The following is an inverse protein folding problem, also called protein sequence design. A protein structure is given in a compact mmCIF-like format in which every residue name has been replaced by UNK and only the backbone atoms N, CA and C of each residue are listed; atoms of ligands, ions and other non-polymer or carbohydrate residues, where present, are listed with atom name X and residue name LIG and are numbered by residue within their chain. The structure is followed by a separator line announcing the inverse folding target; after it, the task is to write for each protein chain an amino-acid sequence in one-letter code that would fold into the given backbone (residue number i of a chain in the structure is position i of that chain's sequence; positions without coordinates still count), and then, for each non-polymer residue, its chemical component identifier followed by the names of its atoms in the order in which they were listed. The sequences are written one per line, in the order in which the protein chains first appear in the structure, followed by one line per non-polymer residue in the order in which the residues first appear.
data_IF_292262378708
#
_entry.id   IF_292262378708
#
_cell.length_a   1.000
_cell.length_b   1.000
_cell.length_c   1.000
_cell.angle_alpha   90.00
_cell.angle_beta   90.00
_cell.angle_gamma   90.00
#
_symmetry.space_group_name_H-M   'P 1'
#
loop_
_entity.id
_entity.type
_entity.pdbx_description
1 polymer ?
#
# COMPACT_ATOMS: atom_id res chain seq x y z
N UNK A 1 -13.52 2.33 28.34
CA UNK A 1 -13.08 0.90 27.66
C UNK A 1 -12.31 2.12 26.17
N UNK A 2 -10.96 2.13 25.91
CA UNK A 2 -10.50 2.53 24.46
C UNK A 2 -10.86 1.28 23.64
N UNK A 3 -11.54 1.80 22.53
CA UNK A 3 -12.12 0.45 21.69
C UNK A 3 -10.89 0.99 20.56
N UNK A 4 -9.87 -0.29 20.52
CA UNK A 4 -9.05 -0.62 19.71
C UNK A 4 -9.66 -1.03 18.10
N UNK A 5 -9.37 -0.01 17.34
CA UNK A 5 -9.83 -0.57 15.88
C UNK A 5 -9.00 -1.47 15.34
N UNK A 6 -9.13 -2.50 15.23
CA UNK A 6 -8.57 -3.38 14.47
C UNK A 6 -8.30 -3.71 12.84
N UNK A 7 -7.83 -3.65 11.63
CA UNK A 7 -7.80 -3.14 10.48
C UNK A 7 -6.41 -4.23 10.37
N UNK A 8 -6.61 -5.14 8.88
CA UNK A 8 -5.81 -5.91 8.65
C UNK A 8 -5.82 -5.55 6.86
N UNK A 9 -4.16 -5.65 6.84
CA UNK A 9 -3.79 -4.71 5.03
C UNK A 9 -3.22 -6.34 4.45
N UNK A 10 -3.62 -6.52 3.58
CA UNK A 10 -3.21 -7.88 2.44
C UNK A 10 -2.52 -7.08 1.36
N UNK A 11 -1.23 -7.28 1.24
CA UNK A 11 -0.80 -6.51 -0.16
C UNK A 11 -0.03 -7.78 -1.29
N UNK A 12 -0.12 -8.05 -2.25
CA UNK A 12 0.41 -8.89 -3.33
C UNK A 12 1.01 -8.01 -4.59
N UNK A 13 2.24 -8.62 -4.86
CA UNK A 13 2.45 -7.92 -6.06
C UNK A 13 3.20 -8.80 -7.27
N UNK A 14 2.79 -8.17 -8.39
CA UNK A 14 3.28 -9.10 -9.85
C UNK A 14 4.21 -7.95 -10.37
N UNK A 15 5.53 -8.47 -11.31
CA UNK A 15 6.98 -7.85 -11.38
C UNK A 15 6.89 -8.14 -12.99
N UNK A 16 6.97 -7.32 -13.98
CA UNK A 16 7.74 -7.80 -15.18
C UNK A 16 9.13 -7.35 -15.81
N UNK A 17 10.09 -8.21 -15.59
CA UNK A 17 11.46 -7.68 -15.36
C UNK A 17 11.71 -7.03 -16.63
N UNK A 18 11.07 -7.11 -18.21
CA UNK A 18 11.23 -6.53 -19.31
C UNK A 18 10.80 -5.01 -19.30
N UNK A 19 9.77 -5.07 -18.64
CA UNK A 19 9.02 -3.97 -18.14
C UNK A 19 9.61 -2.66 -17.36
N UNK A 20 10.00 -3.62 -16.31
CA UNK A 20 10.62 -3.09 -15.06
C UNK A 20 9.12 -2.46 -14.66
N UNK A 21 8.12 -2.85 -15.05
CA UNK A 21 6.44 -2.72 -14.24
C UNK A 21 5.98 -3.31 -13.55
N UNK A 22 5.46 -3.03 -12.10
CA UNK A 22 4.82 -4.10 -10.84
C UNK A 22 3.24 -3.63 -11.18
N UNK A 23 2.82 -4.12 -10.98
CA UNK A 23 1.27 -4.27 -10.17
C UNK A 23 1.29 -4.64 -8.73
N UNK A 24 0.68 -4.02 -7.90
CA UNK A 24 0.47 -3.93 -6.77
C UNK A 24 -1.15 -4.03 -6.31
N UNK A 25 -1.70 -4.97 -5.31
CA UNK A 25 -2.93 -5.33 -5.24
C UNK A 25 -2.95 -5.21 -3.89
N UNK A 26 -3.69 -4.12 -3.07
CA UNK A 26 -3.73 -3.76 -1.90
C UNK A 26 -5.20 -4.32 -1.47
N UNK A 27 -5.93 -4.91 -0.10
CA UNK A 27 -7.23 -5.26 0.38
C UNK A 27 -7.33 -5.24 1.91
N UNK A 28 -7.59 -3.97 2.47
CA UNK A 28 -8.06 -3.96 3.78
C UNK A 28 -9.24 -3.91 4.79
N UNK A 29 -9.43 -4.59 5.40
CA UNK A 29 -10.45 -4.67 6.09
C UNK A 29 -10.30 -4.26 7.26
N UNK A 30 -11.68 -5.11 8.08
CA UNK A 30 -11.81 -4.83 9.62
C UNK A 30 -12.55 -6.13 9.71
N UNK A 31 -12.01 -6.64 10.54
CA UNK A 31 -12.21 -8.62 10.64
C UNK A 31 -13.15 -8.47 9.29
N UNK A 32 -13.89 -9.12 8.96
CA UNK A 32 -14.31 -9.90 7.89
C UNK A 32 -14.69 -8.96 6.82
N UNK A 33 -15.05 -7.70 7.21
CA UNK A 33 -15.77 -6.72 6.40
C UNK A 33 -14.50 -5.86 5.89
N UNK A 34 -14.13 -5.89 4.00
CA UNK A 34 -13.87 -5.62 3.03
C UNK A 34 -13.55 -3.63 3.46
N UNK A 35 -13.06 -3.06 3.36
CA UNK A 35 -13.03 -1.26 3.66
C UNK A 35 -12.27 -1.27 2.22
N UNK A 36 -11.27 -1.59 1.58
CA UNK A 36 -10.82 -0.74 0.34
C UNK A 36 -10.79 -2.32 -0.38
N UNK A 37 -10.11 -2.36 -1.40
CA UNK A 37 -9.35 -3.39 -2.68
C UNK A 37 -9.21 -2.86 -3.76
N UNK A 38 -7.93 -2.47 -4.14
CA UNK A 38 -7.21 -1.37 -4.93
C UNK A 38 -5.74 -1.58 -5.20
N UNK A 39 -5.59 -1.24 -6.79
CA UNK A 39 -4.66 -1.96 -7.35
C UNK A 39 -4.05 -0.54 -8.05
N UNK A 40 -2.47 -1.21 -8.13
CA UNK A 40 -1.25 0.12 -8.57
C UNK A 40 -0.68 -0.16 -9.38
N UNK A 41 0.26 0.48 -9.91
CA UNK A 41 1.01 0.28 -11.12
C UNK A 41 2.20 1.11 -10.87
N UNK A 42 3.36 0.96 -11.06
CA UNK A 42 4.40 1.47 -10.55
C UNK A 42 5.54 1.41 -11.38
N UNK A 43 6.08 1.95 -12.27
CA UNK A 43 7.12 1.85 -13.01
C UNK A 43 8.68 2.29 -12.64
N UNK A 44 9.68 2.05 -13.52
CA UNK A 44 11.06 1.66 -12.70
C UNK A 44 11.63 0.86 -11.65
N UNK A 45 10.48 -0.43 -11.17
CA UNK A 45 10.76 -1.01 -9.99
C UNK A 45 11.56 -2.07 -10.42
N UNK A 46 12.93 -2.45 -9.40
CA UNK A 46 13.82 -3.25 -9.59
C UNK A 46 14.22 -5.02 -9.57
N UNK A 47 12.70 -5.47 -8.81
CA UNK A 47 12.80 -6.89 -8.57
C UNK A 47 11.52 -7.10 -8.19
N UNK A 48 10.91 -8.12 -7.54
CA UNK A 48 9.69 -8.76 -6.69
C UNK A 48 9.86 -8.37 -5.84
N UNK A 49 11.00 -8.69 -4.70
CA UNK A 49 10.57 -7.77 -3.40
C UNK A 49 10.63 -6.67 -3.14
N UNK A 50 11.17 -6.04 -4.24
CA UNK A 50 11.34 -4.20 -4.52
C UNK A 50 9.40 -4.18 -4.83
N UNK A 51 9.06 -4.70 -5.88
CA UNK A 51 7.46 -4.34 -6.06
C UNK A 51 6.01 -4.65 -4.75
N UNK A 52 7.16 -6.14 -3.90
CA UNK A 52 5.89 -6.31 -2.55
C UNK A 52 6.33 -5.40 -1.73
N UNK A 53 7.68 -4.80 -1.68
CA UNK A 53 7.52 -3.31 -0.47
C UNK A 53 7.10 -2.29 -1.05
N UNK A 54 6.95 -2.12 -2.45
CA UNK A 54 5.81 -0.75 -2.64
C UNK A 54 4.51 -1.55 -2.62
N UNK A 55 3.82 -2.24 -2.15
CA UNK A 55 2.65 -3.35 -2.23
C UNK A 55 2.64 -2.73 -0.77
N UNK A 56 3.32 -3.00 0.06
CA UNK A 56 3.30 -2.27 1.23
C UNK A 56 3.06 -0.97 1.93
N UNK A 57 3.77 -0.25 0.91
CA UNK A 57 4.14 0.81 0.96
C UNK A 57 2.43 1.88 0.23
N UNK A 58 1.83 1.09 -0.31
CA UNK A 58 0.37 1.29 -0.95
C UNK A 58 -0.44 1.13 0.28
N UNK A 59 -0.31 0.45 0.86
CA UNK A 59 -1.10 -0.30 2.01
C UNK A 59 -1.19 0.59 3.18
N UNK A 60 -0.35 1.45 3.51
CA UNK A 60 0.08 1.97 4.89
C UNK A 60 -0.47 3.90 3.95
N UNK A 61 -0.34 4.22 2.74
CA UNK A 61 -1.03 5.06 2.38
C UNK A 61 -2.47 5.15 1.74
N UNK A 62 -2.84 3.93 1.65
CA UNK A 62 -4.73 3.62 1.41
C UNK A 62 -5.01 3.69 3.16
N UNK A 63 -4.17 3.08 4.31
CA UNK A 63 -4.80 3.13 5.53
C UNK A 63 -5.05 4.55 6.33
N UNK A 64 -3.87 5.21 5.47
CA UNK A 64 -3.86 6.63 6.37
C UNK A 64 -5.15 7.50 5.44
N UNK A 65 -5.39 7.24 4.00
CA UNK A 65 -6.38 7.92 3.21
C UNK A 65 -7.75 7.56 3.79
N UNK A 66 -7.49 6.06 4.47
CA UNK A 66 -8.82 5.74 5.12
C UNK A 66 -9.40 6.24 6.50
N UNK A 67 -7.92 6.34 7.24
CA UNK A 67 -8.24 7.20 8.53
C UNK A 67 -8.19 8.37 8.85
N UNK A 68 -8.02 9.22 8.03
CA UNK A 68 -8.37 10.39 7.65
C UNK A 68 -9.70 10.64 6.98
N UNK A 69 -9.80 10.09 6.16
CA UNK A 69 -11.46 10.22 5.75
C UNK A 69 -12.71 10.18 6.92
N UNK A 70 -12.20 9.18 7.97
CA UNK A 70 -13.07 8.62 8.74
C UNK A 70 -13.11 9.70 10.47
N UNK A 71 -12.03 10.49 9.95
CA UNK A 71 -11.91 11.71 11.03
C UNK A 71 -11.50 10.58 12.22
N UNK A 72 -10.76 9.21 12.37
CA UNK A 72 -10.92 8.13 12.98
C UNK A 72 -9.26 8.92 14.07
N UNK A 73 -9.49 9.33 15.24
CA UNK A 73 -8.38 9.78 15.73
C UNK A 73 -8.06 8.65 17.43
N UNK A 74 -8.51 7.40 17.61
CA UNK A 74 -8.77 6.78 18.50
C UNK A 74 -6.95 5.65 17.92
N UNK A 75 -6.58 4.64 18.99
CA UNK A 75 -5.57 3.42 18.36
C UNK A 75 -6.30 2.27 17.76
N UNK A 76 -5.54 2.13 16.62
CA UNK A 76 -5.52 1.13 15.42
C UNK A 76 -4.46 0.26 15.49
N UNK A 77 -4.70 -1.02 15.87
CA UNK A 77 -4.02 -2.23 15.77
C UNK A 77 -4.43 -2.79 14.44
N UNK A 78 -2.86 -2.38 13.60
CA UNK A 78 -2.50 -3.05 12.25
C UNK A 78 -2.14 -4.29 12.01
N UNK A 79 -2.69 -5.25 11.22
CA UNK A 79 -1.60 -6.35 11.04
C UNK A 79 -1.30 -6.63 9.73
N UNK A 80 -0.33 -6.78 8.58
CA UNK A 80 -0.16 -6.46 7.43
C UNK A 80 0.17 -7.97 7.38
N UNK A 81 0.12 -8.50 6.43
CA UNK A 81 -0.19 -9.96 5.85
C UNK A 81 0.60 -9.49 4.47
N UNK A 82 2.05 -10.21 4.48
CA UNK A 82 3.17 -10.14 3.54
C UNK A 82 3.26 -11.62 3.28
N UNK A 83 3.48 -12.33 1.93
CA UNK A 83 3.74 -13.06 1.25
C UNK A 83 5.49 -13.11 0.84
N UNK A 84 6.08 -12.55 1.05
CA UNK A 84 7.48 -12.20 0.69
C UNK A 84 8.57 -12.17 1.92
N UNK A 85 9.54 -13.49 2.00
CA UNK A 85 10.50 -13.86 3.09
C UNK A 85 11.03 -12.35 3.25
N UNK A 86 11.54 -12.30 2.00
CA UNK A 86 12.51 -11.03 1.77
C UNK A 86 12.49 -9.49 2.46
N UNK A 87 10.75 -9.29 2.15
CA UNK A 87 10.53 -7.67 2.52
C UNK A 87 9.89 -8.11 4.01
N UNK A 88 9.53 -8.88 4.18
CA UNK A 88 9.52 -9.32 5.75
C UNK A 88 10.66 -9.44 6.78
N UNK A 89 11.25 -9.86 6.56
CA UNK A 89 13.02 -9.90 7.32
C UNK A 89 13.20 -8.26 7.43
N UNK A 90 13.41 -7.79 6.08
CA UNK A 90 13.76 -6.60 5.74
C UNK A 90 12.90 -5.63 6.96
N UNK A 91 11.59 -5.23 6.68
CA UNK A 91 11.09 -4.71 7.76
C UNK A 91 11.13 -4.78 8.83
N UNK A 92 11.05 -6.29 9.56
CA UNK A 92 11.37 -6.38 11.07
C UNK A 92 12.87 -6.37 11.68
N UNK A 93 13.76 -6.73 10.42
CA UNK A 93 15.48 -6.37 11.03
C UNK A 93 15.56 -5.06 11.12
N UNK A 94 14.79 -4.23 10.58
CA UNK A 94 15.67 -2.92 10.27
C UNK A 94 14.83 -1.47 11.07
N UNK A 95 13.76 -2.60 12.09
CA UNK A 95 13.24 -1.35 13.80
C UNK A 95 13.57 -0.15 13.14
N UNK A 96 15.14 0.13 13.31
CA UNK A 96 16.10 1.60 13.24
C UNK A 96 16.65 1.97 11.70
N UNK A 97 16.35 3.25 11.86
CA UNK A 97 16.75 4.04 10.56
C UNK A 97 19.00 3.99 10.59
N UNK A 98 19.46 3.88 11.73
CA UNK A 98 20.27 3.84 11.68
C UNK A 98 20.93 2.65 11.00
N UNK A 99 20.24 1.07 10.98
CA UNK A 99 20.78 0.38 10.52
C UNK A 99 20.31 -0.16 8.94
N UNK A 100 19.57 1.42 8.19
CA UNK A 100 19.49 1.02 6.46
C UNK A 100 20.61 1.04 6.03
N UNK A 101 21.78 2.18 6.29
CA UNK A 101 22.38 2.17 5.47
C UNK A 101 23.86 0.84 5.49
N UNK A 102 23.96 0.06 6.54
CA UNK A 102 24.54 -0.81 6.32
C UNK A 102 23.76 -2.57 5.60
N UNK A 103 22.50 -1.59 4.76
CA UNK A 103 21.96 -2.86 4.03
C UNK A 103 22.58 -2.99 2.44
N UNK A 104 22.71 -4.33 2.50
CA UNK A 104 22.84 -4.20 1.05
C UNK A 104 21.73 -4.54 0.33
N UNK A 105 21.31 -3.46 0.06
CA UNK A 105 20.31 -3.04 -0.92
C UNK A 105 20.14 -1.91 -1.63
N UNK A 106 19.45 -1.74 -2.84
CA UNK A 106 19.59 -0.79 -3.78
C UNK A 106 18.81 0.48 -2.84
N UNK A 107 19.37 1.64 -3.57
CA UNK A 107 19.06 3.05 -3.15
C UNK A 107 17.42 2.59 -3.05
N UNK A 108 16.37 2.41 -4.07
CA UNK A 108 15.19 2.59 -4.24
C UNK A 108 14.28 2.26 -3.17
N UNK A 109 15.19 0.28 -2.89
CA UNK A 109 14.35 -0.35 -1.98
C UNK A 109 15.00 0.34 -0.19
N UNK A 110 16.03 1.07 -0.45
CA UNK A 110 15.96 2.10 0.90
C UNK A 110 15.18 2.65 1.11
N UNK A 111 14.75 3.97 0.34
CA UNK A 111 13.93 4.64 0.09
C UNK A 111 12.17 4.32 0.35
N UNK A 112 11.95 3.42 0.02
CA UNK A 112 10.67 3.00 0.08
C UNK A 112 10.46 2.18 1.92
N UNK A 113 11.83 1.43 2.22
CA UNK A 113 11.54 1.36 3.73
C UNK A 113 11.45 2.24 4.63
N UNK A 114 12.12 3.55 4.31
CA UNK A 114 12.71 4.73 5.07
C UNK A 114 11.04 5.16 5.36
N UNK A 115 9.93 5.21 4.01
CA UNK A 115 8.84 5.76 3.94
C UNK A 115 7.96 5.05 4.77
N UNK A 116 7.98 3.86 4.45
CA UNK A 116 7.70 2.22 5.69
C UNK A 116 7.87 3.08 7.01
N UNK A 117 9.05 3.31 7.21
CA UNK A 117 9.21 3.45 8.78
C UNK A 117 8.74 4.65 9.46
N UNK A 118 8.28 5.78 8.84
CA UNK A 118 7.91 7.12 8.53
C UNK A 118 6.38 6.87 8.92
N UNK A 119 5.87 6.16 8.86
CA UNK A 119 4.06 5.51 9.18
C UNK A 119 4.03 5.25 10.30
N UNK A 120 5.58 3.97 10.39
CA UNK A 120 5.31 3.49 12.21
C UNK A 120 5.67 4.58 12.89
N UNK A 121 6.51 6.25 12.89
CA UNK A 121 6.52 6.30 13.74
C UNK A 121 5.08 7.36 14.85
N UNK A 122 3.83 7.01 13.82
CA UNK A 122 3.10 7.33 14.66
C UNK A 122 2.72 6.34 15.58
N UNK A 123 2.29 7.06 16.78
CA UNK A 123 1.98 6.93 18.33
C UNK A 123 0.57 5.91 18.36
N UNK A 124 -0.50 6.26 17.53
CA UNK A 124 -1.85 5.61 17.31
C UNK A 124 -1.58 4.55 16.97
N UNK A 125 -0.43 3.53 15.94
CA UNK A 125 -0.36 2.51 15.47
C UNK A 125 0.49 1.73 16.04
N UNK A 126 -0.42 0.50 16.27
CA UNK A 126 0.26 -1.17 16.66
C UNK A 126 0.21 -2.01 15.37
N UNK A 127 1.43 -2.05 15.43
CA UNK A 127 1.77 -2.87 13.66
C UNK A 127 2.38 -4.17 14.18
N UNK A 128 1.52 -5.39 13.23
CA UNK A 128 2.58 -6.13 13.18
C UNK A 128 2.46 -6.93 11.37
N UNK A 129 3.34 -7.82 11.70
CA UNK A 129 3.81 -7.53 10.60
C UNK A 129 3.37 -9.44 10.18
N UNK A 130 2.75 -10.04 9.45
CA UNK A 130 2.56 -11.40 9.28
C UNK A 130 2.61 -12.15 8.09
N UNK A 131 3.80 -12.67 8.05
CA UNK A 131 4.49 -13.39 6.77
C UNK A 131 3.67 -14.81 6.38
N UNK A 132 2.41 -14.50 5.56
CA UNK A 132 2.03 -15.77 4.64
C UNK A 132 2.39 -17.21 4.02
N UNK A 133 2.99 -18.04 4.39
CA UNK A 133 3.12 -18.92 3.44
C UNK A 133 2.55 -19.45 2.14
N UNK A 134 3.17 -20.37 1.47
CA UNK A 134 2.33 -20.89 0.46
C UNK A 134 1.38 -22.09 1.20
N UNK A 135 1.50 -22.83 2.08
CA UNK A 135 0.07 -23.50 2.61
C UNK A 135 -1.16 -22.54 3.75
N UNK A 136 -0.58 -21.48 4.09
CA UNK A 136 -1.58 -20.88 4.25
C UNK A 136 -2.36 -19.44 3.71
N UNK A 137 -1.29 -19.29 2.25
CA UNK A 137 -2.13 -18.28 1.89
C UNK A 137 -3.17 -18.77 1.13
N UNK A 138 -4.36 -19.83 0.77
CA UNK A 138 -5.46 -20.11 0.48
C UNK A 138 -5.81 -20.01 1.31
N UNK A 139 -5.87 -19.92 2.70
CA UNK A 139 -6.64 -19.81 3.81
C UNK A 139 -7.24 -18.36 4.30
N UNK A 140 -6.39 -17.24 3.59
CA UNK A 140 -7.01 -15.89 3.58
C UNK A 140 -7.25 -15.68 2.31
N UNK A 141 -8.47 -15.25 1.82
CA UNK A 141 -9.74 -15.10 0.51
C UNK A 141 -9.01 -13.60 0.53
N UNK A 142 -8.66 -12.81 1.62
CA UNK A 142 -8.21 -11.29 1.09
C UNK A 142 -6.96 -11.51 0.35
N UNK A 143 -5.91 -12.40 0.72
CA UNK A 143 -4.46 -12.26 0.08
C UNK A 143 -5.19 -12.64 -1.80
N UNK A 144 -5.15 -13.66 -1.59
CA UNK A 144 -6.30 -14.33 -2.68
C UNK A 144 -6.70 -13.10 -3.46
N UNK A 145 -7.28 -12.20 -2.87
CA UNK A 145 -8.12 -10.97 -3.92
C UNK A 145 -6.75 -10.27 -4.05
N UNK A 146 -5.82 -9.65 -3.34
CA UNK A 146 -4.94 -9.07 -3.29
C UNK A 146 -3.84 -9.80 -4.64
N UNK A 147 -3.72 -10.66 -4.63
CA UNK A 147 -2.69 -11.33 -5.72
C UNK A 147 -3.19 -11.43 -7.24
N UNK A 148 -4.72 -11.50 -7.21
CA UNK A 148 -6.21 -11.46 -7.98
C UNK A 148 -5.82 -10.07 -8.97
N UNK A 149 -5.36 -8.80 -8.06
CA UNK A 149 -5.52 -7.51 -8.12
C UNK A 149 -4.46 -6.91 -8.54
N UNK A 150 -3.04 -7.44 -8.47
CA UNK A 150 -1.71 -7.19 -8.84
C UNK A 150 -1.81 -7.53 -10.29
N UNK A 151 -2.32 -9.00 -10.17
CA UNK A 151 -2.13 -9.58 -11.91
C UNK A 151 -3.14 -8.86 -13.02
N UNK A 152 -4.12 -8.39 -12.58
CA UNK A 152 -5.03 -7.80 -13.71
C UNK A 152 -4.45 -6.58 -14.26
N UNK A 153 -4.95 -7.55 -16.09
CA UNK A 153 -4.46 -6.09 -17.01
C UNK A 153 -5.79 -4.70 -16.55
N UNK A 154 -6.78 -5.31 -16.10
CA UNK A 154 -7.64 -3.90 -16.11
C UNK A 154 -7.44 -3.08 -14.57
N UNK A 155 -7.50 -2.21 -14.77
CA UNK A 155 -7.18 -1.01 -13.74
C UNK A 155 -9.13 -1.21 -13.25
N UNK A 156 -9.27 -1.49 -11.92
CA UNK A 156 -10.50 -1.32 -11.33
C UNK A 156 -11.51 -0.32 -11.07
N UNK A 157 -12.46 -0.14 -11.99
CA UNK A 157 -12.76 0.96 -12.46
C UNK A 157 -14.25 1.63 -11.12
N UNK A 158 -13.97 0.78 -10.01
CA UNK A 158 -15.06 0.57 -8.92
C UNK A 158 -14.27 -0.13 -7.66
N UNK A 159 -14.16 1.37 -6.82
CA UNK A 159 -14.36 0.66 -5.77
C UNK A 159 -15.44 0.75 -5.32
N UNK A 160 -16.29 0.36 -4.47
CA UNK A 160 -17.83 0.45 -4.49
C UNK A 160 -18.06 1.56 -3.45
N UNK A 161 -17.55 2.52 -3.03
CA UNK A 161 -17.86 3.53 -2.52
C UNK A 161 -17.15 4.87 -2.95
N UNK A 162 -16.21 4.56 -3.63
CA UNK A 162 -15.89 6.19 -4.31
C UNK A 162 -17.44 6.78 -4.81
N UNK A 163 -17.92 7.59 -4.42
CA UNK A 163 -18.82 8.37 -4.62
C UNK A 163 -18.69 8.99 -5.75
N UNK A 164 -19.73 9.25 -6.89
CA UNK A 164 -19.83 10.12 -7.36
C UNK A 164 -18.88 11.56 -7.10
N UNK A 165 -19.12 12.00 -5.71
CA UNK A 165 -18.40 13.28 -5.17
C UNK A 165 -16.97 13.69 -5.12
N UNK A 166 -16.01 12.45 -5.32
CA UNK A 166 -14.72 12.11 -5.28
C UNK A 166 -14.68 12.17 -6.38
N UNK A 167 -14.89 11.37 -7.42
CA UNK A 167 -15.10 11.35 -9.20
C UNK A 167 -14.89 12.82 -9.29
N UNK A 168 -15.89 13.74 -9.38
CA UNK A 168 -16.38 14.89 -9.73
C UNK A 168 -15.07 15.65 -8.96
N UNK A 169 -14.48 15.71 -7.58
CA UNK A 169 -13.33 17.01 -7.09
C UNK A 169 -12.21 16.14 -8.04
N UNK A 170 -11.98 14.91 -7.86
CA UNK A 170 -10.38 14.75 -8.77
C UNK A 170 -11.40 15.17 -10.03
N UNK A 171 -11.67 15.25 -11.25
CA UNK A 171 -11.85 15.64 -12.46
C UNK A 171 -11.78 17.44 -12.04
N UNK A 172 -12.29 17.76 -11.72
CA UNK A 172 -12.15 19.55 -11.10
C UNK A 172 -10.92 19.70 -10.83
N UNK A 173 -9.86 19.04 -10.26
CA UNK A 173 -8.54 19.41 -9.46
C UNK A 173 -8.14 19.11 -10.93
N UNK A 174 -8.03 17.83 -11.18
CA UNK A 174 -6.82 17.56 -13.21
C UNK A 174 -7.61 18.49 -13.91
N UNK A 175 -8.70 19.48 -14.09
CA UNK A 175 -9.24 20.55 -14.98
C UNK A 175 -8.52 21.69 -14.69
N UNK A 176 -8.24 22.00 -13.36
CA UNK A 176 -7.97 22.88 -12.76
C UNK A 176 -6.03 23.09 -13.08
N UNK A 177 -5.41 22.34 -12.70
CA UNK A 177 -4.68 21.68 -13.18
C UNK A 177 -3.97 21.97 -14.81
N UNK A 178 -4.86 21.57 -15.33
CA UNK A 178 -4.23 21.41 -16.84
C UNK A 178 -4.67 23.15 -17.17
N UNK A 179 -5.82 23.79 -16.15
CA UNK A 179 -5.99 25.03 -16.85
C UNK A 179 -4.79 25.76 -16.46
N UNK A 180 -3.85 25.88 -15.43
CA UNK A 180 -3.04 26.31 -14.74
C UNK A 180 -1.65 26.24 -16.20
N UNK A 181 -1.70 25.06 -15.89
CA UNK A 181 -0.14 24.97 -17.31
C UNK A 181 -0.77 25.63 -18.37
N UNK A 182 -1.71 25.34 -18.72
CA UNK A 182 -2.12 26.53 -20.18
C UNK A 182 -1.90 27.71 -20.10
N UNK A 183 -1.84 28.25 -19.18
CA UNK A 183 -2.06 30.22 -18.66
C UNK A 183 -0.36 30.24 -18.33
N UNK A 184 0.76 28.98 -18.19
CA UNK A 184 2.23 29.33 -18.09
C UNK A 184 2.42 28.89 -19.46
N UNK A 185 1.73 28.80 -20.70
CA UNK A 185 2.85 28.63 -21.75
C UNK A 185 1.85 29.45 -23.00
N UNK A 186 1.35 30.50 -22.38
CA UNK A 186 1.04 31.51 -23.35
C UNK A 186 1.20 32.96 -22.72
N UNK A 187 1.91 33.13 -22.24
CA UNK A 187 2.69 34.31 -21.42
C UNK A 187 4.29 33.90 -22.19
#
# INVERSE_FOLDING_TARGET
MNNIKRISVFTDASFKAETRIAGTGVVITNGNKRIIARKFRTHGVLGIAHAELIGVLNGFELLLDFIIREKYKGKIAISFFIDNIEVHRAIQKYYSKDDIDELNYDLFFKQTLLQIFSFMDDERFEIEYVLINGSTKKLYKQHIQADTLSKSKKSHKKCPKWDKAERDRRKAESQRAKAKNKKIYKG
#
